data_IF_132277082929
#
_entry.id   IF_132277082929
#
_cell.length_a   1.000
_cell.length_b   1.000
_cell.length_c   1.000
_cell.angle_alpha   90.00
_cell.angle_beta   90.00
_cell.angle_gamma   90.00
#
_symmetry.space_group_name_H-M   'P 1'
#
loop_
_entity.id
_entity.type
_entity.pdbx_description
1 polymer ?
#
# COMPACT_ATOMS: atom_id res chain seq x y z
N UNK A 1 -14.37 -51.32 -1.01
CA UNK A 1 -13.82 -50.38 -1.01
C UNK A 1 -14.86 -49.28 0.05
N UNK A 2 -14.67 -49.10 1.19
CA UNK A 2 -15.33 -48.61 2.51
C UNK A 2 -14.85 -46.81 2.44
N UNK A 3 -15.27 -46.10 1.68
CA UNK A 3 -15.40 -44.19 1.80
C UNK A 3 -15.55 -44.24 3.17
N UNK A 4 -14.97 -43.76 4.08
CA UNK A 4 -14.35 -43.55 5.48
C UNK A 4 -15.26 -41.96 5.07
N UNK A 5 -16.25 -41.95 5.52
CA UNK A 5 -17.15 -40.33 5.73
C UNK A 5 -15.94 -39.61 6.90
N UNK A 6 -14.91 -39.82 7.71
CA UNK A 6 -14.09 -38.89 7.81
C UNK A 6 -12.78 -38.71 7.66
N UNK A 7 -12.38 -38.48 6.25
CA UNK A 7 -11.20 -38.04 5.73
C UNK A 7 -11.34 -36.55 5.77
N UNK A 8 -10.89 -35.59 6.77
CA UNK A 8 -10.57 -34.62 5.99
C UNK A 8 -10.15 -34.01 5.20
N UNK A 9 -10.99 -33.53 4.14
CA UNK A 9 -10.18 -33.24 3.17
C UNK A 9 -8.89 -32.39 2.86
N UNK A 10 -8.10 -33.31 2.11
CA UNK A 10 -7.08 -32.76 1.56
C UNK A 10 -6.26 -31.80 1.23
N UNK A 11 -6.44 -30.44 2.31
CA UNK A 11 -5.78 -29.14 1.90
C UNK A 11 -4.49 -29.84 1.05
N UNK A 12 -4.49 -28.83 -0.01
CA UNK A 12 -3.25 -28.86 -0.73
C UNK A 12 -2.53 -27.37 -0.98
N UNK A 13 -1.44 -26.86 -1.37
CA UNK A 13 -0.98 -25.11 -1.13
C UNK A 13 0.12 -25.45 -2.55
N UNK A 14 -0.76 -24.79 -3.81
CA UNK A 14 -0.11 -24.30 -4.47
C UNK A 14 1.13 -22.93 -5.09
N UNK A 15 1.44 -23.20 -5.79
CA UNK A 15 2.18 -22.03 -6.75
C UNK A 15 0.72 -21.36 -7.92
N UNK A 16 0.00 -20.44 -7.52
CA UNK A 16 -1.02 -20.09 -8.78
C UNK A 16 -0.44 -19.11 -9.49
N UNK A 17 -0.54 -19.53 -10.75
CA UNK A 17 0.38 -18.74 -12.30
C UNK A 17 -0.75 -18.17 -13.26
N UNK A 18 -1.54 -18.33 -12.74
CA UNK A 18 -3.12 -17.71 -13.59
C UNK A 18 -3.42 -16.90 -12.79
N UNK A 19 -2.93 -15.35 -13.35
CA UNK A 19 -3.19 -13.93 -12.83
C UNK A 19 -4.98 -14.02 -13.09
N UNK A 20 -6.02 -14.49 -13.36
CA UNK A 20 -6.76 -14.69 -13.60
C UNK A 20 -7.78 -14.94 -12.77
N UNK A 21 -7.32 -15.98 -12.34
CA UNK A 21 -7.82 -17.17 -10.97
C UNK A 21 -7.57 -16.28 -10.07
N UNK A 22 -6.28 -16.16 -9.66
CA UNK A 22 -6.06 -15.10 -8.67
C UNK A 22 -6.76 -14.25 -8.21
N UNK A 23 -6.84 -13.00 -9.36
CA UNK A 23 -7.73 -11.85 -8.95
C UNK A 23 -8.96 -11.98 -8.96
N UNK A 24 -9.45 -12.57 -9.31
CA UNK A 24 -10.75 -13.15 -8.82
C UNK A 24 -10.92 -13.36 -7.68
N UNK A 25 -9.85 -14.48 -7.22
CA UNK A 25 -10.44 -14.89 -5.50
C UNK A 25 -9.84 -13.47 -4.84
N UNK A 26 -9.28 -12.58 -5.26
CA UNK A 26 -8.89 -11.30 -4.80
C UNK A 26 -10.11 -10.57 -4.77
N UNK A 27 -10.89 -10.04 -5.42
CA UNK A 27 -12.17 -9.41 -6.06
C UNK A 27 -13.53 -10.63 -4.95
N UNK A 28 -13.16 -11.37 -5.01
CA UNK A 28 -14.40 -11.99 -4.13
C UNK A 28 -14.13 -12.09 -2.82
N UNK A 29 -12.85 -11.97 -2.27
CA UNK A 29 -12.54 -11.89 -0.92
C UNK A 29 -12.49 -10.56 -0.24
N UNK A 30 -12.66 -9.56 -1.08
CA UNK A 30 -12.52 -8.16 -0.83
C UNK A 30 -11.45 -7.80 -0.68
N UNK A 31 -10.78 -8.41 -1.01
CA UNK A 31 -9.26 -8.36 -0.93
C UNK A 31 -8.54 -6.32 -1.30
N UNK A 32 -7.76 -6.23 -0.62
CA UNK A 32 -6.98 -4.90 -0.91
C UNK A 32 -6.57 -4.83 -2.45
N UNK A 33 -6.27 -3.67 -3.14
CA UNK A 33 -5.81 -3.45 -4.43
C UNK A 33 -4.57 -4.45 -4.64
N UNK A 34 -3.56 -3.96 -3.49
CA UNK A 34 -2.28 -4.52 -3.56
C UNK A 34 -2.07 -6.10 -3.16
N UNK A 35 -3.01 -6.58 -3.44
CA UNK A 35 -2.84 -8.36 -3.54
C UNK A 35 -3.37 -8.50 -5.26
N UNK A 36 -3.72 -8.03 -5.62
CA UNK A 36 -4.09 -7.99 -7.33
C UNK A 36 -2.60 -8.38 -8.15
N UNK A 37 -2.61 -9.18 -9.33
CA UNK A 37 -1.74 -9.67 -9.62
C UNK A 37 -1.11 -8.14 -10.44
N UNK A 38 -1.61 -7.25 -11.05
CA UNK A 38 -1.07 -5.93 -11.13
C UNK A 38 -0.11 -5.95 -10.59
N UNK A 39 -0.35 -5.57 -9.15
CA UNK A 39 0.31 -5.02 -7.89
C UNK A 39 1.86 -5.41 -8.12
N UNK A 40 1.78 -7.32 -8.38
CA UNK A 40 3.02 -8.07 -8.11
C UNK A 40 3.89 -7.48 -9.76
N UNK A 41 2.93 -7.39 -11.13
CA UNK A 41 3.87 -7.17 -12.31
C UNK A 41 4.56 -5.51 -12.00
N UNK A 42 4.17 -4.43 -11.17
CA UNK A 42 4.74 -3.33 -10.94
C UNK A 42 6.00 -4.10 -9.77
N UNK A 43 6.02 -4.55 -9.33
CA UNK A 43 7.10 -5.26 -7.88
C UNK A 43 8.12 -5.89 -9.09
N UNK A 44 7.45 -6.58 -9.76
CA UNK A 44 8.41 -7.07 -11.20
C UNK A 44 9.47 -6.27 -11.95
N UNK A 45 8.90 -5.24 -12.03
CA UNK A 45 9.77 -3.96 -13.02
C UNK A 45 11.34 -3.71 -12.54
N UNK A 46 10.93 -4.43 -10.84
CA UNK A 46 12.41 -4.13 -9.96
C UNK A 46 13.45 -5.62 -9.97
N UNK A 47 12.75 -6.48 -10.55
CA UNK A 47 13.21 -8.02 -10.80
C UNK A 47 13.01 -8.94 -9.63
N UNK A 48 11.75 -8.58 -8.93
CA UNK A 48 11.52 -9.34 -7.78
C UNK A 48 10.67 -10.70 -8.47
N UNK A 49 10.84 -11.79 -7.51
CA UNK A 49 9.65 -12.96 -7.52
C UNK A 49 8.98 -12.75 -7.07
N UNK A 50 7.20 -12.85 -7.01
CA UNK A 50 6.07 -12.74 -6.63
C UNK A 50 5.64 -14.06 -6.24
N UNK A 51 5.15 -14.47 -5.68
CA UNK A 51 4.60 -16.08 -5.16
C UNK A 51 3.25 -15.87 -5.22
N UNK A 52 2.90 -16.57 -5.55
CA UNK A 52 1.25 -16.17 -5.56
C UNK A 52 0.70 -17.78 -4.61
N UNK A 53 0.20 -17.97 -3.73
CA UNK A 53 -0.02 -19.11 -2.96
C UNK A 53 -1.21 -19.17 -2.97
N UNK A 54 -1.81 -20.25 -3.32
CA UNK A 54 -3.26 -21.12 -3.01
C UNK A 54 -3.61 -22.10 -1.88
N UNK A 55 -4.23 -21.85 -1.29
CA UNK A 55 -4.88 -23.39 -0.33
C UNK A 55 -5.98 -23.80 -1.27
N UNK A 56 -5.96 -24.97 -1.49
CA UNK A 56 -7.59 -25.59 -1.45
C UNK A 56 -7.71 -26.64 -0.90
N UNK A 57 -8.97 -26.85 -1.04
CA UNK A 57 -9.76 -27.63 -0.17
C UNK A 57 -10.47 -28.41 -1.41
N UNK A 58 -10.17 -29.59 -1.62
CA UNK A 58 -10.60 -30.48 -2.53
C UNK A 58 -9.92 -29.77 -4.45
N UNK A 59 -10.98 -29.04 -5.22
CA UNK A 59 -10.85 -28.39 -6.48
C UNK A 59 -11.48 -26.86 -6.14
N UNK A 60 -11.55 -26.34 -4.62
CA UNK A 60 -11.81 -24.95 -4.42
C UNK A 60 -10.88 -24.02 -3.64
N UNK A 61 -10.28 -23.16 -3.96
CA UNK A 61 -9.25 -22.14 -3.73
C UNK A 61 -10.02 -21.69 -2.39
N UNK A 62 -9.71 -21.64 -1.33
CA UNK A 62 -10.54 -21.18 0.09
C UNK A 62 -9.81 -20.27 0.72
N UNK A 63 -8.29 -19.71 0.72
CA UNK A 63 -7.74 -18.93 1.09
C UNK A 63 -6.12 -18.59 0.10
N UNK A 64 -5.75 -17.23 -0.01
CA UNK A 64 -4.94 -17.16 -0.68
C UNK A 64 -3.55 -16.51 0.33
N UNK A 65 -2.40 -16.37 -0.56
CA UNK A 65 -1.16 -15.34 0.16
C UNK A 65 0.04 -14.80 -0.58
N UNK A 66 -0.20 -13.64 -1.55
CA UNK A 66 0.75 -13.08 -2.05
C UNK A 66 2.28 -12.93 -0.94
N UNK A 67 2.96 -13.32 -1.94
CA UNK A 67 4.53 -13.06 -1.11
C UNK A 67 5.92 -12.74 -2.51
N UNK A 68 6.22 -11.14 -2.21
CA UNK A 68 7.45 -10.73 -2.48
C UNK A 68 8.68 -10.78 -2.23
N UNK A 69 9.74 -11.99 -2.65
CA UNK A 69 11.13 -11.71 -2.70
C UNK A 69 11.80 -10.65 -2.89
N UNK A 70 12.66 -10.01 -1.63
CA UNK A 70 13.20 -8.68 -1.90
C UNK A 70 14.50 -9.08 -1.65
N UNK A 71 15.52 -8.96 -2.01
CA UNK A 71 16.94 -9.33 -1.91
C UNK A 71 18.11 -8.55 -1.73
N UNK A 72 18.73 -8.12 -0.99
CA UNK A 72 19.63 -6.46 -0.72
C UNK A 72 20.89 -7.26 0.07
N UNK A 73 22.02 -6.92 0.07
CA UNK A 73 23.19 -6.78 0.51
C UNK A 73 22.90 -6.07 1.33
N UNK A 74 22.68 -5.09 1.15
CA UNK A 74 22.85 -4.09 2.73
C UNK A 74 21.56 -3.94 4.10
N UNK A 75 20.67 -4.11 3.14
CA UNK A 75 19.12 -4.81 3.98
C UNK A 75 18.36 -6.31 4.04
N UNK A 76 19.21 -7.16 4.20
CA UNK A 76 19.24 -8.30 4.02
C UNK A 76 17.98 -9.31 2.93
N UNK A 77 17.38 -10.36 3.11
CA UNK A 77 16.69 -10.86 2.09
C UNK A 77 15.65 -11.56 2.87
N UNK A 78 14.22 -11.18 2.66
CA UNK A 78 12.92 -11.03 3.01
C UNK A 78 12.04 -11.37 1.92
N UNK A 79 10.83 -12.10 2.77
CA UNK A 79 9.48 -12.64 1.85
C UNK A 79 8.37 -11.12 2.62
N UNK A 80 7.60 -10.45 1.92
CA UNK A 80 6.92 -9.64 2.42
C UNK A 80 5.53 -9.76 1.25
N UNK A 81 4.21 -9.72 2.52
CA UNK A 81 2.93 -9.40 1.72
C UNK A 81 2.25 -8.09 2.15
N UNK A 82 1.88 -7.01 1.35
CA UNK A 82 2.50 -6.70 -0.36
C UNK A 82 3.85 -6.20 -0.02
N UNK A 83 4.95 -6.53 -0.82
CA UNK A 83 5.65 -5.33 -1.32
C UNK A 83 5.01 -3.83 -1.49
N UNK A 84 5.76 -2.91 -1.20
CA UNK A 84 5.56 -1.19 -1.65
C UNK A 84 3.86 -0.97 -1.40
N UNK A 85 3.29 -1.95 -1.08
CA UNK A 85 1.44 -2.08 -0.94
C UNK A 85 1.43 -1.68 0.94
N UNK A 86 0.14 -1.39 1.47
CA UNK A 86 -0.10 -0.76 2.49
C UNK A 86 -0.40 -2.20 3.54
N UNK A 87 -1.33 -2.58 2.82
CA UNK A 87 -1.93 -4.31 3.58
C UNK A 87 -1.86 -5.34 2.66
N UNK A 88 -2.35 -6.54 2.84
CA UNK A 88 -2.35 -7.33 1.96
C UNK A 88 -2.12 -9.29 2.29
N UNK A 89 -2.25 -9.27 3.77
CA UNK A 89 -1.96 -10.64 4.27
C UNK A 89 -2.58 -12.02 3.73
N UNK A 90 -2.95 -12.77 4.39
CA UNK A 90 -3.92 -13.93 4.14
C UNK A 90 -5.35 -13.49 3.64
N UNK A 91 -5.46 -13.59 2.86
CA UNK A 91 -7.15 -13.56 2.30
C UNK A 91 -7.59 -14.45 2.14
N UNK A 92 -9.73 -14.53 3.14
CA UNK A 92 -9.57 -15.47 3.25
C UNK A 92 -11.61 -15.24 2.78
N UNK A 93 -12.42 -16.35 2.72
CA UNK A 93 -13.32 -16.37 2.49
C UNK A 93 -14.03 -17.46 3.53
N UNK A 94 -15.34 -16.96 3.47
CA UNK A 94 -16.76 -17.84 4.66
C UNK A 94 -16.11 -19.17 4.52
N UNK A 95 -15.45 -19.96 3.38
CA UNK A 95 -14.63 -21.27 3.45
C UNK A 95 -13.35 -21.70 4.03
N UNK A 96 -12.53 -20.39 4.30
CA UNK A 96 -11.40 -20.47 5.12
C UNK A 96 -11.27 -21.07 6.29
N UNK A 97 -10.68 -21.94 6.41
CA UNK A 97 -10.72 -22.70 7.92
C UNK A 97 -9.37 -22.60 9.04
N UNK A 98 -9.09 -22.50 10.16
CA UNK A 98 -7.73 -22.17 10.88
C UNK A 98 -6.59 -23.24 9.94
N UNK A 99 -7.00 -24.18 10.01
CA UNK A 99 -6.42 -25.39 9.42
C UNK A 99 -5.44 -24.69 7.61
N UNK A 100 -6.59 -24.33 7.08
CA UNK A 100 -6.29 -23.65 5.48
C UNK A 100 -5.38 -22.71 5.87
N UNK A 101 -5.39 -21.68 6.74
CA UNK A 101 -4.17 -20.30 6.88
C UNK A 101 -3.32 -21.11 7.76
N UNK A 102 -3.02 -22.43 8.47
CA UNK A 102 -1.72 -22.81 8.87
C UNK A 102 -1.30 -23.52 7.86
N UNK A 103 -1.97 -23.84 6.74
CA UNK A 103 -0.62 -24.86 5.96
C UNK A 103 -0.78 -23.65 4.75
N UNK A 104 -1.10 -22.37 4.50
CA UNK A 104 -0.08 -21.23 3.50
C UNK A 104 0.70 -20.74 4.49
N UNK A 105 0.79 -20.51 5.59
CA UNK A 105 1.89 -20.24 6.84
C UNK A 105 3.21 -21.09 6.99
N UNK A 106 2.71 -22.71 7.15
CA UNK A 106 3.56 -23.37 6.96
C UNK A 106 4.48 -23.16 5.42
N UNK A 107 3.79 -23.12 4.44
CA UNK A 107 4.43 -23.21 3.30
C UNK A 107 4.99 -21.46 3.23
N UNK A 108 4.57 -20.61 3.58
CA UNK A 108 5.66 -19.43 3.18
C UNK A 108 6.58 -19.32 4.27
N UNK A 109 6.74 -20.50 5.69
CA UNK A 109 7.77 -20.17 6.77
C UNK A 109 8.97 -21.84 5.81
N UNK A 110 8.54 -22.57 5.18
CA UNK A 110 9.54 -23.30 4.53
C UNK A 110 9.69 -22.80 3.21
N UNK A 111 9.12 -21.91 2.43
CA UNK A 111 10.03 -20.87 1.31
C UNK A 111 10.61 -20.34 2.14
N UNK A 112 10.85 -19.59 3.35
CA UNK A 112 11.94 -18.51 4.37
C UNK A 112 13.02 -19.44 4.55
N UNK A 113 12.63 -20.87 4.92
CA UNK A 113 14.33 -21.80 5.15
C UNK A 113 14.69 -21.74 3.58
N UNK A 114 14.14 -22.26 3.08
CA UNK A 114 14.48 -22.65 1.57
C UNK A 114 14.95 -21.57 0.61
N UNK A 115 14.70 -20.18 1.07
CA UNK A 115 15.96 -18.90 -0.04
C UNK A 115 16.22 -18.25 1.27
N UNK A 116 16.46 -19.06 2.28
CA UNK A 116 17.53 -18.70 3.23
C UNK A 116 17.25 -16.77 3.70
N UNK A 117 16.20 -16.51 3.88
CA UNK A 117 15.55 -15.47 4.14
C UNK A 117 15.95 -14.53 5.70
N UNK A 118 15.97 -13.40 6.15
CA UNK A 118 16.19 -12.88 7.39
C UNK A 118 14.87 -13.10 7.95
N UNK A 119 13.73 -12.96 7.41
CA UNK A 119 12.28 -13.24 7.86
C UNK A 119 11.40 -13.14 6.98
N UNK A 120 10.14 -13.32 7.12
CA UNK A 120 8.80 -12.98 6.34
C UNK A 120 7.82 -12.17 6.95
N UNK A 121 7.36 -11.14 6.42
CA UNK A 121 6.53 -9.66 6.99
C UNK A 121 4.98 -9.70 6.04
N UNK A 122 4.12 -10.24 7.09
CA UNK A 122 2.59 -10.50 6.79
C UNK A 122 2.19 -8.83 7.18
N UNK A 123 1.19 -8.15 6.52
CA UNK A 123 0.78 -6.68 6.60
C UNK A 123 -0.48 -6.73 7.02
N UNK A 124 -0.98 -6.24 8.05
CA UNK A 124 -2.52 -5.61 7.85
C UNK A 124 -3.51 -5.94 8.57
N UNK A 125 -3.37 -7.48 8.73
CA UNK A 125 -4.97 -8.66 8.77
C UNK A 125 -4.80 -9.05 9.71
N UNK A 126 -5.60 -9.31 10.71
CA UNK A 126 -5.34 -10.42 12.05
C UNK A 126 -4.86 -11.83 11.94
N UNK A 127 -4.19 -12.49 12.27
CA UNK A 127 -3.76 -14.00 11.77
C UNK A 127 -4.12 -14.37 12.91
N UNK A 128 -5.18 -15.58 12.79
CA UNK A 128 -5.74 -16.30 13.66
C UNK A 128 -5.23 -17.60 13.21
N UNK A 129 -3.78 -18.09 13.83
CA UNK A 129 -3.06 -18.89 13.52
C UNK A 129 -2.23 -19.78 14.77
N UNK A 130 -2.40 -20.84 15.38
CA UNK A 130 -1.22 -21.22 16.15
C UNK A 130 -0.01 -21.72 15.39
N UNK A 131 0.79 -20.51 15.18
CA UNK A 131 1.77 -20.28 15.04
C UNK A 131 3.04 -19.21 15.52
N UNK A 132 4.46 -19.56 15.66
CA UNK A 132 5.19 -18.55 16.54
C UNK A 132 5.33 -17.39 15.56
N UNK A 133 4.50 -16.22 15.48
CA UNK A 133 4.86 -15.36 14.87
C UNK A 133 4.78 -14.11 15.66
N UNK A 134 5.63 -13.16 15.66
CA UNK A 134 6.00 -12.03 16.29
C UNK A 134 4.96 -10.95 15.76
N UNK A 135 4.19 -10.54 16.85
CA UNK A 135 2.58 -9.62 16.22
C UNK A 135 3.44 -8.33 16.74
N UNK A 136 3.39 -7.22 15.70
CA UNK A 136 3.63 -5.78 15.66
C UNK A 136 2.59 -4.62 15.36
N UNK A 137 1.94 -4.13 15.96
CA UNK A 137 1.04 -2.95 15.96
C UNK A 137 1.79 -1.68 15.97
N UNK A 138 2.58 -1.05 14.82
CA UNK A 138 3.26 0.11 14.21
C UNK A 138 2.51 1.10 13.59
N UNK A 139 1.79 0.40 13.19
CA UNK A 139 0.71 1.50 12.10
C UNK A 139 -0.49 1.21 12.54
N UNK A 140 -1.25 2.87 12.05
CA UNK A 140 -3.02 2.96 12.12
C UNK A 140 -3.00 3.78 10.89
N UNK A 141 -4.54 3.42 10.65
CA UNK A 141 -5.21 4.32 9.72
C UNK A 141 -6.18 5.27 10.50
N UNK A 142 -6.84 6.16 9.18
CA UNK A 142 -8.05 6.29 9.60
C UNK A 142 -8.90 6.14 8.40
N UNK A 143 -9.95 5.79 8.74
CA UNK A 143 -11.12 5.32 7.68
C UNK A 143 -12.28 5.86 7.79
N UNK A 144 -12.66 6.64 6.80
CA UNK A 144 -13.44 7.55 6.48
C UNK A 144 -14.83 6.91 5.90
N UNK A 145 -15.97 6.55 6.54
CA UNK A 145 -17.36 6.44 6.15
C UNK A 145 -17.87 7.41 4.98
N UNK A 146 -18.40 6.48 3.87
CA UNK A 146 -18.70 7.76 2.63
C UNK A 146 -20.39 7.56 2.17
N UNK A 147 -20.56 6.05 2.87
CA UNK A 147 -21.87 6.18 2.00
C UNK A 147 -22.69 6.88 3.40
N UNK A 148 -22.62 7.97 2.79
CA UNK A 148 -23.66 9.55 3.89
C UNK A 148 -23.25 10.59 2.58
N UNK A 149 -23.93 11.45 3.02
CA UNK A 149 -23.95 13.27 2.38
C UNK A 149 -22.66 13.73 2.19
N UNK A 150 -21.92 14.02 1.40
CA UNK A 150 -20.86 14.82 0.91
C UNK A 150 -21.05 15.82 2.52
N UNK A 151 -21.86 16.71 2.41
CA UNK A 151 -22.05 17.49 3.40
C UNK A 151 -21.72 17.02 4.78
N UNK A 152 -22.26 16.02 5.25
CA UNK A 152 -21.82 15.25 6.25
C UNK A 152 -20.90 14.50 6.67
N UNK A 153 -19.38 14.35 5.13
CA UNK A 153 -18.17 13.65 5.42
C UNK A 153 -17.46 15.33 6.17
N UNK A 154 -17.98 16.68 5.18
CA UNK A 154 -17.39 17.83 6.06
C UNK A 154 -17.34 17.88 7.01
N UNK A 155 -18.57 17.99 7.90
CA UNK A 155 -18.86 18.59 9.22
C UNK A 155 -17.90 17.73 9.83
N UNK A 156 -17.52 16.26 9.56
CA UNK A 156 -16.40 15.41 10.51
C UNK A 156 -15.13 16.19 10.64
N UNK A 157 -14.77 16.95 9.36
CA UNK A 157 -13.86 17.51 9.29
C UNK A 157 -13.17 18.60 10.07
N UNK A 158 -12.02 18.94 10.73
CA UNK A 158 -11.61 19.44 11.80
C UNK A 158 -11.94 21.06 11.08
N UNK A 159 -12.23 21.80 12.01
CA UNK A 159 -12.51 23.32 11.70
C UNK A 159 -12.00 24.18 11.21
N UNK A 160 -10.14 23.53 11.45
CA UNK A 160 -9.08 24.68 10.83
C UNK A 160 -8.78 23.69 9.73
N UNK A 161 -8.78 22.42 9.74
CA UNK A 161 -8.26 21.89 8.27
C UNK A 161 -9.62 22.48 7.35
N UNK A 162 -11.29 22.40 7.44
CA UNK A 162 -11.88 23.06 6.63
C UNK A 162 -11.71 24.25 6.50
N UNK A 163 -10.85 25.30 7.24
CA UNK A 163 -10.85 26.47 7.04
C UNK A 163 -9.33 26.40 5.69
N UNK A 164 -8.14 25.31 6.28
CA UNK A 164 -7.69 25.32 4.75
C UNK A 164 -7.91 25.01 3.76
N UNK A 165 -9.00 24.21 3.73
CA UNK A 165 -9.48 23.70 2.43
C UNK A 165 -9.96 24.95 1.14
N UNK A 166 -11.03 25.46 2.59
CA UNK A 166 -11.54 26.56 1.50
C UNK A 166 -10.63 27.47 1.05
N UNK A 167 -9.82 28.05 1.81
CA UNK A 167 -8.35 29.29 1.43
C UNK A 167 -7.99 28.58 -0.18
N UNK A 168 -7.14 27.67 0.10
CA UNK A 168 -7.31 26.29 -1.51
C UNK A 168 -7.91 26.28 -2.09
N UNK A 169 -9.57 26.55 -1.86
CA UNK A 169 -10.63 26.80 -3.13
C UNK A 169 -10.82 27.56 -3.26
N UNK A 170 -10.66 28.49 -2.87
CA UNK A 170 -11.20 29.95 -3.19
C UNK A 170 -10.03 30.77 -3.38
N UNK A 171 -8.93 30.55 -3.72
CA UNK A 171 -7.95 30.55 -4.42
C UNK A 171 -7.76 30.56 -5.91
N UNK A 172 -7.72 31.30 -6.71
CA UNK A 172 -8.01 31.94 -8.14
C UNK A 172 -6.89 31.08 -8.99
N UNK A 173 -5.64 30.99 -8.58
CA UNK A 173 -4.79 31.10 -9.10
C UNK A 173 -4.31 29.00 -8.97
N UNK A 174 -5.12 28.69 -8.03
CA UNK A 174 -5.50 27.14 -7.71
C UNK A 174 -6.45 26.08 -8.80
N UNK A 175 -6.01 25.09 -9.10
CA UNK A 175 -6.83 24.28 -9.90
C UNK A 175 -6.79 22.41 -9.30
N UNK A 176 -7.81 22.26 -9.65
CA UNK A 176 -7.83 20.91 -9.32
C UNK A 176 -8.49 19.97 -10.42
N UNK A 177 -7.20 18.52 -10.90
CA UNK A 177 -7.59 17.72 -11.99
C UNK A 177 -7.47 16.74 -11.81
N UNK A 178 -8.28 15.87 -12.75
CA UNK A 178 -8.57 14.77 -11.97
C UNK A 178 -7.28 14.64 -13.80
N UNK A 179 -6.16 13.78 -13.11
CA UNK A 179 -5.54 12.76 -14.00
C UNK A 179 -5.87 11.88 -14.86
N UNK A 180 -5.78 11.72 -16.10
CA UNK A 180 -6.27 10.66 -16.91
C UNK A 180 -5.19 10.42 -18.35
N UNK A 181 -4.25 11.07 -18.00
CA UNK A 181 -2.95 11.07 -18.96
C UNK A 181 -1.70 10.25 -18.86
N UNK A 182 -0.54 9.87 -19.27
CA UNK A 182 0.52 9.61 -18.80
C UNK A 182 1.38 10.98 -18.47
N UNK A 183 0.93 11.96 -19.15
CA UNK A 183 1.37 13.16 -19.19
C UNK A 183 1.37 13.25 -17.38
N UNK A 184 0.13 13.83 -17.03
CA UNK A 184 -0.08 14.09 -16.00
C UNK A 184 0.27 12.75 -14.76
N UNK A 185 0.80 11.85 -15.14
CA UNK A 185 1.42 10.69 -14.30
C UNK A 185 2.55 11.17 -14.23
N UNK A 186 3.23 11.87 -15.33
CA UNK A 186 4.98 12.10 -15.63
C UNK A 186 4.70 13.47 -14.33
N UNK A 187 3.90 14.66 -14.21
CA UNK A 187 3.60 15.58 -13.53
C UNK A 187 3.55 15.02 -12.25
N UNK A 188 3.33 14.20 -11.53
CA UNK A 188 2.84 13.43 -10.51
C UNK A 188 4.16 13.02 -9.46
N UNK A 189 4.96 12.52 -11.01
CA UNK A 189 6.00 11.70 -11.09
C UNK A 189 7.41 12.52 -10.59
N UNK A 190 6.99 14.08 -10.92
CA UNK A 190 8.52 14.92 -10.97
C UNK A 190 7.96 15.58 -8.97
N UNK A 191 6.87 15.39 -9.05
CA UNK A 191 6.65 15.98 -7.61
C UNK A 191 6.60 15.11 -6.79
N UNK A 192 6.71 13.74 -6.57
CA UNK A 192 7.23 12.49 -6.27
C UNK A 192 8.93 12.15 -5.96
N UNK A 193 9.58 12.89 -7.03
CA UNK A 193 11.13 12.64 -6.81
C UNK A 193 11.78 13.52 -5.76
N UNK A 194 10.87 15.58 -5.94
CA UNK A 194 10.78 16.14 -4.91
C UNK A 194 10.33 15.61 -3.60
N UNK A 195 9.62 15.35 -3.07
CA UNK A 195 8.97 14.97 -1.78
C UNK A 195 9.78 13.81 -1.32
N UNK A 196 10.17 12.58 -2.15
CA UNK A 196 11.26 11.36 -1.77
C UNK A 196 12.01 12.24 -1.43
N UNK A 197 12.94 13.26 -2.02
CA UNK A 197 13.89 13.74 -1.96
C UNK A 197 14.41 14.60 -0.22
N UNK A 198 13.19 15.24 0.02
CA UNK A 198 12.68 16.08 0.52
C UNK A 198 12.42 15.16 2.22
N UNK A 199 12.20 14.00 1.84
CA UNK A 199 12.06 13.24 3.15
C UNK A 199 13.41 12.04 3.44
N UNK A 200 14.45 12.45 2.56
CA UNK A 200 15.46 11.74 2.88
C UNK A 200 15.21 10.11 2.62
N UNK A 201 14.39 9.77 1.48
CA UNK A 201 14.19 8.32 0.99
C UNK A 201 14.24 8.12 -0.70
N UNK A 202 14.55 7.15 -0.74
CA UNK A 202 14.83 6.61 -2.25
C UNK A 202 13.96 6.98 -3.15
N UNK A 203 12.97 7.40 -4.14
CA UNK A 203 12.07 7.12 -5.08
C UNK A 203 11.90 6.02 -5.53
N UNK A 204 10.73 5.40 -5.71
CA UNK A 204 10.11 4.37 -7.38
C UNK A 204 10.88 4.99 -8.21
N UNK A 205 11.17 4.16 -9.41
CA UNK A 205 11.52 4.35 -10.74
C UNK A 205 9.84 4.78 -11.53
N UNK A 206 9.36 5.64 -12.23
CA UNK A 206 9.00 5.84 -13.28
C UNK A 206 7.81 4.52 -13.82
N UNK A 207 8.87 3.59 -14.44
CA UNK A 207 8.66 2.43 -14.87
C UNK A 207 7.64 1.23 -13.98
N UNK A 208 7.98 1.64 -12.69
CA UNK A 208 6.98 1.52 -10.97
C UNK A 208 5.25 2.21 -11.86
N UNK A 209 5.72 3.19 -11.45
CA UNK A 209 4.22 4.24 -12.02
C UNK A 209 3.11 3.94 -13.00
N UNK A 210 4.32 3.66 -13.96
CA UNK A 210 3.68 3.27 -15.57
C UNK A 210 3.06 1.88 -15.39
N UNK A 211 3.62 1.33 -14.97
CA UNK A 211 3.28 0.17 -14.58
C UNK A 211 1.76 -0.26 -13.61
N UNK A 212 1.54 0.32 -12.89
CA UNK A 212 0.79 0.18 -11.93
C UNK A 212 -0.63 1.35 -12.71
N UNK A 213 -0.12 2.13 -13.35
CA UNK A 213 -1.39 2.65 -14.47
C UNK A 213 -1.72 1.84 -15.48
N UNK A 214 -0.56 1.52 -16.24
CA UNK A 214 -1.51 0.54 -17.10
C UNK A 214 -2.01 -0.55 -16.84
N UNK A 215 -1.98 -1.49 -15.71
CA UNK A 215 -2.28 -2.44 -14.73
C UNK A 215 -4.10 -1.89 -14.13
N UNK A 216 -4.01 -1.04 -13.74
CA UNK A 216 -5.26 0.00 -12.59
C UNK A 216 -6.27 0.63 -13.52
N UNK A 217 -5.65 1.53 -14.35
CA UNK A 217 -6.26 2.76 -15.01
C UNK A 217 -7.80 2.34 -15.88
N UNK A 218 -7.12 1.37 -16.63
CA UNK A 218 -8.35 0.84 -17.72
C UNK A 218 -9.72 0.12 -16.91
N UNK A 219 -9.62 -0.23 -15.73
CA UNK A 219 -10.69 -0.52 -14.89
C UNK A 219 -11.21 0.20 -13.48
N UNK A 220 -10.61 1.42 -14.00
CA UNK A 220 -10.92 2.77 -13.22
C UNK A 220 -10.58 2.43 -11.43
N UNK A 221 -9.41 1.50 -11.22
CA UNK A 221 -9.17 1.27 -10.39
C UNK A 221 -7.72 2.20 -9.86
N UNK A 222 -7.05 2.92 -10.99
CA UNK A 222 -6.60 4.23 -10.43
C UNK A 222 -6.87 5.13 -10.97
N UNK A 223 -7.28 6.28 -9.42
CA UNK A 223 -7.43 7.97 -9.57
C UNK A 223 -6.34 8.38 -8.92
N UNK A 224 -6.07 9.48 -10.34
CA UNK A 224 -4.95 10.79 -10.09
C UNK A 224 -5.69 11.75 -10.01
N UNK A 225 -5.45 12.24 -8.74
CA UNK A 225 -5.48 13.99 -8.16
C UNK A 225 -4.61 15.19 -8.36
N UNK A 226 -4.26 15.84 -9.27
CA UNK A 226 -3.55 17.05 -9.29
C UNK A 226 -3.79 18.31 -8.70
N UNK A 227 -3.19 18.98 -7.96
CA UNK A 227 -3.64 20.40 -7.64
C UNK A 227 -2.32 21.57 -8.29
N UNK A 228 -2.75 22.08 -8.86
CA UNK A 228 -2.43 23.20 -10.27
C UNK A 228 -1.74 24.61 -9.53
N UNK A 229 -1.08 25.24 -9.79
CA UNK A 229 -0.53 26.41 -9.34
C UNK A 229 -0.38 27.09 -10.70
N UNK A 230 -1.11 28.33 -11.17
CA UNK A 230 -0.77 29.02 -12.29
C UNK A 230 -0.36 27.80 -13.70
N UNK A 231 -1.26 26.59 -13.65
CA UNK A 231 -0.91 25.28 -14.14
C UNK A 231 0.25 24.46 -14.38
N UNK A 232 0.70 24.73 -13.15
CA UNK A 232 2.15 23.77 -12.83
C UNK A 232 1.62 23.34 -11.68
N UNK A 233 1.85 21.54 -11.68
CA UNK A 233 1.65 20.78 -10.35
C UNK A 233 2.14 21.59 -9.46
N UNK A 234 1.63 21.31 -8.01
CA UNK A 234 2.28 21.29 -6.71
C UNK A 234 1.87 20.20 -5.68
N UNK A 235 0.28 19.91 -6.11
CA UNK A 235 0.21 18.81 -5.20
C UNK A 235 -0.09 17.91 -5.69
N UNK A 236 -0.03 16.32 -5.48
CA UNK A 236 -0.81 15.25 -5.90
C UNK A 236 -0.91 13.85 -5.08
N UNK A 237 -1.86 12.73 -5.26
CA UNK A 237 -2.67 11.97 -4.91
C UNK A 237 -2.97 11.22 -5.69
N UNK A 238 -2.24 9.83 -5.47
CA UNK A 238 -3.06 8.61 -5.98
C UNK A 238 -3.60 7.82 -5.36
N UNK A 239 -4.68 7.32 -5.37
CA UNK A 239 -5.73 6.11 -4.61
C UNK A 239 -5.85 4.83 -5.63
N UNK A 240 -6.31 4.11 -4.86
CA UNK A 240 -5.83 2.81 -5.76
C UNK A 240 -7.44 1.95 -5.41
N UNK A 241 -8.73 1.70 -5.94
CA UNK A 241 -9.91 1.04 -5.79
C UNK A 241 -9.89 -0.32 -6.02
N UNK A 242 -10.29 -1.01 -4.47
CA UNK A 242 -10.86 -2.36 -4.73
C UNK A 242 -12.20 -2.51 -4.08
N UNK A 243 -13.25 -3.55 -4.51
CA UNK A 243 -14.54 -3.75 -3.69
C UNK A 243 -15.69 -1.89 -3.25
N UNK A 244 -15.52 -1.63 -2.50
CA UNK A 244 -16.26 -0.65 -1.72
C UNK A 244 -15.43 0.66 -1.39
N UNK A 245 -14.05 0.16 -1.18
CA UNK A 245 -12.95 0.84 -0.68
C UNK A 245 -12.09 1.48 -1.98
N UNK A 246 -11.75 3.06 -1.74
CA UNK A 246 -11.03 3.62 -1.88
C UNK A 246 -9.65 3.74 -1.33
N UNK A 247 -8.76 3.42 -1.62
CA UNK A 247 -7.67 3.63 -0.40
C UNK A 247 -6.17 4.72 -1.56
N UNK A 248 -5.98 5.52 -0.52
CA UNK A 248 -5.36 6.51 -0.61
C UNK A 248 -3.32 5.87 -0.47
N UNK A 249 -2.90 6.01 -1.46
CA UNK A 249 -1.41 5.21 -1.42
C UNK A 249 -0.62 5.95 -1.22
N UNK A 250 -0.67 6.98 -2.60
CA UNK A 250 0.71 8.53 -2.59
C UNK A 250 0.15 9.74 -2.50
N UNK A 251 0.53 10.46 -1.70
CA UNK A 251 0.85 11.93 -1.39
C UNK A 251 1.57 12.56 -1.92
N UNK A 252 2.02 13.90 -2.89
CA UNK A 252 2.97 14.25 -2.96
C UNK A 252 3.09 15.69 -2.82
N UNK A 253 3.71 16.46 -2.66
CA UNK A 253 4.08 18.04 -2.27
C UNK A 253 5.34 18.63 -3.14
N UNK A 254 5.23 19.71 -3.64
CA UNK A 254 6.02 20.82 -3.45
C UNK A 254 5.96 21.21 -2.08
N UNK A 255 6.75 21.55 -1.58
CA UNK A 255 7.34 22.44 -0.48
C UNK A 255 6.87 23.69 -0.09
N UNK A 256 8.18 24.23 -1.41
CA UNK A 256 7.85 25.47 -1.94
C UNK A 256 6.60 26.44 -1.83
N UNK A 257 5.09 25.63 -2.13
CA UNK A 257 3.69 26.02 -1.92
C UNK A 257 2.96 25.51 -1.06
N UNK A 258 3.22 24.86 0.07
CA UNK A 258 2.96 24.32 1.30
C UNK A 258 1.93 25.68 2.11
N UNK A 259 2.02 26.75 1.59
CA UNK A 259 1.06 27.53 2.57
C UNK A 259 0.36 27.47 1.45
N UNK A 260 -0.05 27.33 0.76
CA UNK A 260 -1.03 27.20 -0.54
C UNK A 260 -2.35 26.41 -0.06
N UNK A 261 -2.18 25.31 0.74
CA UNK A 261 -2.63 24.35 1.18
C UNK A 261 -3.54 23.60 0.27
N UNK A 262 -2.71 23.44 -0.77
CA UNK A 262 -2.68 22.51 -1.99
C UNK A 262 -3.26 21.03 -1.46
N UNK A 263 -2.12 20.35 -0.87
CA UNK A 263 -2.66 18.76 -0.21
C UNK A 263 -3.81 18.43 0.62
N UNK A 264 -4.38 20.24 1.44
CA UNK A 264 -5.57 19.56 1.78
C UNK A 264 -6.65 19.67 0.81
N UNK A 265 -6.26 20.64 -0.42
CA UNK A 265 -7.52 20.53 -1.31
C UNK A 265 -7.54 19.03 -2.05
N UNK A 266 -6.42 18.66 -1.99
CA UNK A 266 -6.35 17.32 -3.13
C UNK A 266 -7.19 16.63 -2.18
N UNK A 267 -6.47 16.43 -0.54
CA UNK A 267 -7.15 15.08 -0.04
C UNK A 267 -8.60 15.35 -0.10
N UNK A 268 -9.30 16.56 0.31
CA UNK A 268 -10.55 16.60 0.01
C UNK A 268 -11.43 16.22 -1.03
N UNK A 269 -10.64 16.59 -2.17
CA UNK A 269 -11.55 16.19 -4.09
C UNK A 269 -11.34 14.99 -3.88
N UNK A 270 -10.68 14.51 -3.29
CA UNK A 270 -10.52 12.65 -3.50
C UNK A 270 -11.18 12.20 -2.61
N UNK A 271 -11.46 12.93 -1.71
CA UNK A 271 -12.84 12.19 -0.74
C UNK A 271 -14.18 12.26 -1.33
N UNK A 272 -14.63 13.40 -2.48
CA UNK A 272 -15.16 14.04 -2.60
C UNK A 272 -15.80 13.31 -4.18
N UNK A 273 -14.32 12.81 -4.68
CA UNK A 273 -14.19 11.85 -5.97
C UNK A 273 -14.86 10.33 -5.25
N UNK A 274 -14.36 9.78 -4.06
CA UNK A 274 -14.80 8.48 -3.45
C UNK A 274 -16.20 8.72 -3.46
N UNK A 275 -16.70 9.44 -2.96
CA UNK A 275 -18.03 9.48 -2.11
C UNK A 275 -18.97 9.37 -3.66
N UNK A 276 -18.72 10.29 -4.68
CA UNK A 276 -19.44 10.86 -5.63
C UNK A 276 -19.52 9.42 -6.77
N UNK A 277 -18.19 8.64 -6.49
CA UNK A 277 -18.44 7.49 -7.44
C UNK A 277 -19.27 6.08 -6.92
N UNK A 278 -19.69 6.56 -5.68
CA UNK A 278 -20.43 5.55 -4.78
C UNK A 278 -19.41 4.14 -4.00
N UNK A 279 -18.53 4.36 -3.12
CA UNK A 279 -17.58 4.12 -2.47
C UNK A 279 -18.13 4.37 -1.61
N UNK A 280 -18.12 2.95 -0.65
CA UNK A 280 -18.33 3.30 1.15
C UNK A 280 -17.22 3.60 2.29
N UNK A 281 -16.33 3.46 1.68
CA UNK A 281 -14.90 3.19 2.36
C UNK A 281 -13.98 4.50 1.66
N UNK A 282 -13.29 5.30 2.33
CA UNK A 282 -12.07 5.99 2.37
C UNK A 282 -11.20 5.61 3.36
N UNK A 283 -10.17 5.02 3.22
CA UNK A 283 -8.84 4.31 3.96
C UNK A 283 -7.36 5.46 3.41
N UNK A 284 -7.15 6.24 4.42
CA UNK A 284 -6.13 6.91 4.37
C UNK A 284 -4.84 6.20 4.11
N UNK A 285 -4.50 4.66 4.54
CA UNK A 285 -3.24 4.50 4.02
C UNK A 285 -2.23 4.65 5.58
N UNK A 286 -1.47 3.57 6.31
CA UNK A 286 -0.70 3.83 7.25
C UNK A 286 0.15 5.01 7.47
N UNK A 287 -0.08 4.80 8.45
CA UNK A 287 0.67 6.06 8.92
C UNK A 287 1.38 5.83 10.38
N UNK A 288 2.12 6.67 11.62
CA UNK A 288 2.80 5.91 12.78
C UNK A 288 2.14 7.23 13.35
N UNK A 289 2.00 7.11 14.73
CA UNK A 289 1.22 7.68 15.77
C UNK A 289 2.23 9.15 16.21
N UNK A 290 1.79 10.17 16.74
CA UNK A 290 2.45 11.15 16.88
C UNK A 290 3.01 12.39 15.32
N UNK A 291 2.94 11.56 14.23
CA UNK A 291 4.15 12.16 12.92
C UNK A 291 2.66 13.48 12.86
N UNK A 292 3.58 14.23 12.04
CA UNK A 292 2.90 15.04 11.08
C UNK A 292 1.13 14.54 10.39
N UNK A 293 1.79 13.34 9.38
CA UNK A 293 1.31 12.70 8.75
C UNK A 293 0.13 12.18 9.22
N UNK A 294 0.63 12.13 10.88
CA UNK A 294 -0.94 10.94 11.46
C UNK A 294 -1.54 12.37 11.84
N UNK A 295 -1.24 13.83 12.61
CA UNK A 295 -2.42 14.71 12.64
C UNK A 295 -2.80 14.94 11.66
N UNK A 296 -2.04 15.31 10.34
CA UNK A 296 -2.77 15.48 9.29
C UNK A 296 -4.20 14.72 8.60
N UNK A 297 -3.86 13.46 8.64
CA UNK A 297 -4.97 12.47 8.09
C UNK A 297 -6.13 12.56 9.16
N UNK A 298 -6.29 12.73 10.62
CA UNK A 298 -6.42 12.86 11.91
C UNK A 298 -7.83 13.47 11.55
N UNK A 299 -6.89 14.87 11.16
CA UNK A 299 -7.73 16.03 11.18
C UNK A 299 -8.56 16.44 10.07
N UNK A 300 -8.95 15.08 8.87
CA UNK A 300 -9.85 14.58 8.12
C UNK A 300 -11.21 13.66 8.49
N UNK A 301 -10.95 13.46 10.05
CA UNK A 301 -11.85 12.80 10.43
C UNK A 301 -11.48 10.91 10.48
N UNK A 302 -12.84 10.53 10.44
CA UNK A 302 -12.64 8.72 10.32
C UNK A 302 -12.29 8.46 11.33
N UNK A 303 -12.58 7.26 11.27
CA UNK A 303 -12.07 6.04 12.78
C UNK A 303 -10.94 5.33 12.49
N UNK A 304 -10.03 5.42 13.80
CA UNK A 304 -8.86 5.36 13.60
C UNK A 304 -8.84 3.60 13.93
N UNK A 305 -8.20 2.77 12.89
CA UNK A 305 -7.65 1.55 13.04
C UNK A 305 -6.38 1.59 13.34
N UNK A 306 -6.15 0.37 14.02
CA UNK A 306 -4.78 -0.25 13.96
C UNK A 306 -4.32 -1.77 12.75
N UNK A 307 -3.05 -1.47 12.09
CA UNK A 307 -2.37 -2.70 11.81
C UNK A 307 -1.98 -3.36 12.51
N UNK A 308 -1.69 -4.55 12.16
CA UNK A 308 -0.81 -5.27 12.72
C UNK A 308 -0.23 -6.11 12.12
N UNK A 309 1.34 -5.81 11.96
CA UNK A 309 1.96 -6.93 11.24
C UNK A 309 2.44 -8.28 12.08
N UNK A 310 2.19 -9.35 11.38
CA UNK A 310 3.41 -10.59 11.65
C UNK A 310 4.68 -10.80 11.03
N UNK A 311 5.45 -10.99 12.00
CA UNK A 311 6.83 -11.10 11.64
C UNK A 311 7.21 -13.10 11.81
N UNK A 312 7.74 -13.79 10.94
CA UNK A 312 8.40 -14.97 11.52
C UNK A 312 9.78 -14.90 10.77
N UNK A 313 10.81 -15.06 11.91
CA UNK A 313 11.88 -15.09 11.85
C UNK A 313 12.57 -16.83 12.02
N UNK A 314 13.35 -17.24 11.01
CA UNK A 314 13.80 -18.99 10.64
C UNK A 314 14.83 -18.89 11.65
N UNK A 315 15.97 -17.81 12.36
CA UNK A 315 16.62 -17.96 13.41
C UNK A 315 16.08 -17.84 14.76
N UNK A 316 14.72 -17.34 15.05
CA UNK A 316 14.00 -17.42 16.06
C UNK A 316 14.12 -15.97 16.69
N UNK A 317 15.09 -15.45 17.02
CA UNK A 317 14.71 -14.07 17.87
C UNK A 317 15.54 -13.27 16.78
N UNK A 318 14.77 -12.29 15.75
CA UNK A 318 14.80 -11.56 14.83
C UNK A 318 14.44 -10.19 15.29
N UNK A 319 15.49 -9.24 14.48
CA UNK A 319 15.10 -7.36 15.20
C UNK A 319 14.83 -7.23 14.02
N UNK A 320 13.17 -6.71 13.48
CA UNK A 320 13.71 -5.78 12.14
C UNK A 320 14.24 -4.47 12.30
N UNK A 321 14.60 -4.19 11.33
CA UNK A 321 15.21 -2.71 11.15
C UNK A 321 14.43 -1.73 11.15
N UNK A 322 14.68 -0.97 12.05
CA UNK A 322 13.96 0.69 11.99
C UNK A 322 14.35 1.53 11.53
N UNK A 323 13.40 2.30 10.71
CA UNK A 323 13.68 3.03 9.91
C UNK A 323 14.54 4.39 10.26
N UNK A 324 14.27 4.83 11.45
CA UNK A 324 14.37 6.02 12.69
C UNK A 324 15.97 5.40 13.28
N UNK A 325 16.80 4.67 13.06
CA UNK A 325 17.73 4.43 13.57
C UNK A 325 18.71 5.41 13.08
N UNK A 326 19.50 5.99 13.95
CA UNK A 326 20.78 7.04 14.12
C UNK A 326 21.33 7.01 12.59
N UNK A 327 21.69 5.60 12.28
CA UNK A 327 22.79 5.14 11.62
C UNK A 327 22.63 5.55 9.99
N UNK A 328 21.25 5.46 9.84
CA UNK A 328 20.66 6.24 8.47
C UNK A 328 20.26 7.62 8.45
N UNK A 329 20.42 8.37 9.40
CA UNK A 329 20.42 9.85 9.88
C UNK A 329 21.13 10.81 8.76
N UNK A 330 22.13 10.12 9.01
CA UNK A 330 23.61 11.28 8.58
C UNK A 330 23.25 10.53 6.50
N UNK A 331 22.57 9.50 6.16
CA UNK A 331 22.56 8.84 5.11
C UNK A 331 20.97 9.91 4.22
N UNK A 332 20.10 10.09 4.96
CA UNK A 332 18.80 10.71 4.82
C UNK A 332 19.27 12.01 4.76
N UNK A 333 20.05 12.52 5.45
CA UNK A 333 21.02 14.26 5.12
C UNK A 333 21.51 14.43 3.69
N UNK A 334 22.49 13.55 3.48
CA UNK A 334 22.87 13.62 2.01
C UNK A 334 22.67 12.76 1.24
N UNK A 335 21.54 12.23 1.21
CA UNK A 335 20.54 12.06 0.16
C UNK A 335 19.61 13.79 -0.38
N UNK A 336 19.34 14.26 0.60
CA UNK A 336 18.67 15.37 0.68
C UNK A 336 18.93 16.64 -0.19
N UNK A 337 20.60 16.46 -0.22
CA UNK A 337 21.42 17.34 -0.42
C UNK A 337 21.43 16.68 -2.27
N UNK A 338 21.52 15.98 -2.55
CA UNK A 338 21.46 15.18 -4.55
C UNK A 338 20.36 16.14 -4.69
N UNK A 339 21.46 16.54 -6.18
CA UNK A 339 20.16 17.00 -7.88
C UNK A 339 19.69 15.82 -7.87
N UNK A 340 18.14 16.51 -7.56
CA UNK A 340 17.08 15.77 -8.09
C UNK A 340 17.41 14.68 -9.85
N UNK A 341 17.73 15.11 -10.65
CA UNK A 341 18.73 14.27 -11.79
C UNK A 341 19.16 12.83 -11.18
N UNK A 342 20.33 13.17 -9.87
CA UNK A 342 20.78 12.19 -9.58
C UNK A 342 20.43 11.57 -8.61
N UNK A 343 19.23 11.84 -7.38
CA UNK A 343 18.10 10.44 -6.91
C UNK A 343 17.02 10.15 -8.04
N UNK A 344 16.98 10.72 -9.01
CA UNK A 344 15.87 10.13 -10.19
C UNK A 344 16.39 8.95 -10.74
N UNK A 345 18.17 8.81 -10.65
CA UNK A 345 18.92 7.75 -11.56
C UNK A 345 19.48 6.59 -10.61
N UNK A 346 19.79 6.73 -9.12
CA UNK A 346 20.13 5.97 -8.43
C UNK A 346 19.24 5.34 -7.21
N UNK A 347 17.81 6.05 -7.62
CA UNK A 347 16.81 6.14 -6.26
C UNK A 347 16.16 4.69 -6.47
N UNK A 348 15.66 4.30 -7.52
CA UNK A 348 14.94 2.74 -7.85
C UNK A 348 15.66 1.90 -7.38
N UNK A 349 17.37 2.04 -8.05
CA UNK A 349 18.14 0.90 -7.30
C UNK A 349 18.54 0.58 -6.07
N UNK A 350 18.08 1.78 -5.12
CA UNK A 350 18.00 1.52 -3.97
C UNK A 350 16.67 0.86 -3.51
N UNK A 351 15.58 2.17 -3.77
CA UNK A 351 13.94 1.82 -3.16
C UNK A 351 13.75 0.19 -3.59
N UNK A 352 14.28 -0.12 -4.53
CA UNK A 352 13.82 -1.84 -4.95
C UNK A 352 14.17 -2.77 -3.97
N UNK A 353 14.94 -2.20 -3.25
CA UNK A 353 15.87 -3.04 -1.96
C UNK A 353 15.19 -2.61 -0.50
N UNK A 354 14.47 -1.60 -0.26
CA UNK A 354 14.12 -1.31 0.73
C UNK A 354 12.87 -1.40 0.67
N UNK A 355 11.50 -2.40 1.17
CA UNK A 355 10.32 -2.12 1.50
C UNK A 355 10.09 -2.40 3.06
N UNK A 356 9.93 -1.33 4.23
CA UNK A 356 9.54 -1.36 5.04
C UNK A 356 8.59 -1.00 5.87
#
# INVERSE_FOLDING_TARGET
MSNNPNAEPALTVDRCTDSSTWDRFVVRSDGPPFALSGWGDACETYGHDCLYLTVCDSDRIVAVLALTHLESYLFGSKLVSPAFGEYGSVLKTEATTEASIQALLRRATSLADKLSVDFVSLRGHEIDADMSLSKQSRFVTFQVVLDRDVDAIWDDIKESRQRQIRQARDDDSLDYIQGDSVGDLEAYYQLHLATMRGHGTPPHSFEFFRTLWDQFSNDERFHLGLVLKDEQPINGIINFTQGSTAHQWGVVSDYEYRDLNGGSLALWKSLQWAANNGYDTYDFGRTREGTGVYMFKKSFGGVKTWYDDYHYFPDGDGTLPHPEDDKYDHLKRVWQRLPISVTRAIGPQIRKKVSL
#
